data_IF_847294867175
#
_entry.id   IF_847294867175
#
_cell.length_a   1.000
_cell.length_b   1.000
_cell.length_c   1.000
_cell.angle_alpha   90.00
_cell.angle_beta   90.00
_cell.angle_gamma   90.00
#
_symmetry.space_group_name_H-M   'P 1'
#
loop_
_entity.id
_entity.type
_entity.pdbx_description
1 polymer ?
#
# COMPACT_ATOMS: atom_id res chain seq x y z
N UNK A 1 -9.16 10.62 -32.95
CA UNK A 1 -7.76 11.74 -32.37
C UNK A 1 -8.59 11.23 -30.49
N UNK A 2 -7.13 10.95 -30.18
CA UNK A 2 -6.68 10.89 -28.67
C UNK A 2 -7.18 11.99 -27.98
N UNK A 3 -7.62 11.86 -27.16
CA UNK A 3 -8.28 12.82 -25.94
C UNK A 3 -7.46 12.56 -24.84
N UNK A 4 -7.08 11.14 -24.31
CA UNK A 4 -6.44 10.94 -23.37
C UNK A 4 -4.81 10.59 -22.87
N UNK A 5 -4.29 10.86 -22.36
CA UNK A 5 -3.30 10.49 -22.23
C UNK A 5 -3.06 9.67 -20.78
N UNK A 6 -3.07 8.40 -20.76
CA UNK A 6 -2.65 7.37 -20.02
C UNK A 6 -1.40 7.05 -19.32
N UNK A 7 -1.08 7.92 -18.59
CA UNK A 7 0.06 8.06 -18.04
C UNK A 7 0.77 6.83 -16.86
N UNK A 8 1.22 5.53 -17.24
CA UNK A 8 1.34 4.21 -16.27
C UNK A 8 2.55 4.90 -15.90
N UNK A 9 2.88 5.60 -14.33
CA UNK A 9 4.88 5.18 -13.81
C UNK A 9 4.64 3.87 -13.28
N UNK A 10 5.88 3.39 -13.32
CA UNK A 10 6.60 2.28 -12.72
C UNK A 10 7.95 2.45 -12.65
N UNK A 11 8.46 2.49 -11.19
CA UNK A 11 9.58 2.76 -10.47
C UNK A 11 9.78 1.80 -9.23
N UNK A 12 11.04 2.23 -9.10
CA UNK A 12 11.62 1.43 -7.51
C UNK A 12 11.51 2.33 -6.51
N UNK A 13 11.40 1.82 -5.30
CA UNK A 13 11.08 2.96 -4.02
C UNK A 13 11.88 2.02 -3.20
N UNK A 14 12.38 1.92 -1.95
CA UNK A 14 12.69 1.21 -0.85
C UNK A 14 11.69 2.14 0.34
N UNK A 15 10.91 1.48 0.99
CA UNK A 15 9.62 1.55 1.83
C UNK A 15 9.79 1.11 2.76
N UNK A 16 9.65 1.60 4.28
CA UNK A 16 9.37 1.52 5.30
C UNK A 16 8.00 0.74 5.48
N UNK A 17 8.06 -0.65 5.88
CA UNK A 17 7.04 -1.30 5.50
C UNK A 17 6.55 -1.99 7.31
N UNK A 18 5.34 -1.62 7.46
CA UNK A 18 4.72 -2.02 8.41
C UNK A 18 3.68 -2.94 8.50
N UNK A 19 2.79 -2.85 9.29
CA UNK A 19 1.02 -3.92 9.08
C UNK A 19 0.21 -3.10 9.82
N UNK A 20 -1.03 -3.40 9.78
CA UNK A 20 -2.16 -3.09 10.18
C UNK A 20 -3.39 -3.88 10.28
N UNK A 21 -4.19 -3.88 11.50
CA UNK A 21 -5.24 -5.11 11.13
C UNK A 21 -6.70 -4.19 11.52
N UNK A 22 -7.81 -5.00 11.17
CA UNK A 22 -9.41 -3.86 10.70
C UNK A 22 -9.38 -3.21 12.51
N UNK A 23 -9.87 -2.31 11.79
CA UNK A 23 -10.43 -0.72 12.68
C UNK A 23 -11.51 -0.68 12.87
N UNK A 24 -12.37 -1.34 12.36
CA UNK A 24 -13.71 -1.36 12.35
C UNK A 24 -14.38 -0.38 11.76
N UNK A 25 -13.49 0.07 10.75
CA UNK A 25 -13.83 1.69 10.09
C UNK A 25 -13.87 1.11 8.48
N UNK A 26 -14.57 1.48 7.27
CA UNK A 26 -13.62 1.71 6.21
C UNK A 26 -12.53 2.11 6.10
N UNK A 27 -11.81 2.07 4.69
CA UNK A 27 -10.60 2.46 4.32
C UNK A 27 -10.80 4.00 4.12
N UNK A 28 -9.92 4.89 3.81
CA UNK A 28 -9.72 5.90 3.72
C UNK A 28 -9.99 6.52 1.84
N UNK A 29 -10.19 5.03 1.01
CA UNK A 29 -10.73 5.20 -0.01
C UNK A 29 -12.31 4.81 -0.38
N UNK A 30 -13.27 4.52 1.06
CA UNK A 30 -14.55 4.00 1.30
C UNK A 30 -15.07 2.47 1.08
N UNK A 31 -13.76 1.29 0.88
CA UNK A 31 -14.00 -0.10 0.64
C UNK A 31 -13.13 -0.16 1.76
N UNK A 32 -13.84 -1.31 2.76
CA UNK A 32 -14.02 -2.40 3.69
C UNK A 32 -11.91 -3.05 3.52
N UNK A 33 -11.49 -2.84 4.48
CA UNK A 33 -9.87 -3.31 4.34
C UNK A 33 -9.82 -4.95 4.21
N UNK A 34 -9.66 -5.32 3.16
CA UNK A 34 -9.14 -6.84 3.00
C UNK A 34 -7.59 -7.28 3.25
N UNK A 35 -7.01 -8.17 3.25
CA UNK A 35 -6.09 -8.69 3.14
C UNK A 35 -5.53 -8.61 1.00
N UNK A 36 -4.33 -7.92 0.45
CA UNK A 36 -4.27 -7.21 -0.49
C UNK A 36 -4.47 -5.94 -0.66
N UNK A 37 -4.73 -5.20 0.77
CA UNK A 37 -4.97 -3.97 0.39
C UNK A 37 -3.53 -2.69 1.24
N UNK A 38 -3.38 -1.78 1.24
CA UNK A 38 -2.60 -1.48 1.75
C UNK A 38 -2.61 0.17 2.07
N UNK A 39 -1.85 0.53 2.79
CA UNK A 39 -1.91 2.20 2.93
C UNK A 39 -0.73 2.95 2.99
N UNK A 40 -0.93 4.33 2.29
CA UNK A 40 0.37 4.88 1.66
C UNK A 40 -0.13 5.88 1.49
N UNK A 41 0.38 7.50 1.90
CA UNK A 41 0.30 8.47 1.74
C UNK A 41 1.01 9.23 0.25
N UNK A 42 1.75 8.99 -0.19
CA UNK A 42 2.40 9.24 -1.20
C UNK A 42 1.69 8.89 -2.33
N UNK A 43 1.22 7.79 -2.55
CA UNK A 43 0.65 7.05 -3.65
C UNK A 43 -0.74 7.23 -3.97
N UNK A 44 -0.97 7.10 -5.21
CA UNK A 44 -2.20 7.47 -5.76
C UNK A 44 -3.03 5.85 -4.82
N UNK A 45 -4.58 6.17 -4.85
CA UNK A 45 -5.33 4.97 -4.83
C UNK A 45 -5.07 4.26 -5.85
N UNK A 46 -5.04 2.72 -5.92
CA UNK A 46 -4.59 1.98 -6.59
C UNK A 46 -3.65 1.41 -7.34
N UNK A 47 -2.65 2.30 -6.83
CA UNK A 47 -1.15 1.51 -7.10
C UNK A 47 -1.35 0.33 -6.79
N UNK A 48 -0.35 -0.28 -7.50
CA UNK A 48 0.21 -1.78 -7.19
C UNK A 48 1.46 -1.23 -6.76
N UNK A 49 1.41 -1.92 -5.23
CA UNK A 49 2.88 -2.42 -4.91
C UNK A 49 3.13 -4.02 -4.95
N UNK A 50 4.95 -4.38 -5.88
CA UNK A 50 5.36 -5.61 -5.63
C UNK A 50 6.50 -5.40 -4.67
N UNK A 51 6.40 -6.24 -3.51
CA UNK A 51 7.39 -6.31 -2.24
C UNK A 51 8.23 -7.62 -3.44
N UNK A 52 9.87 -7.52 -2.41
CA UNK A 52 10.40 -8.69 -2.75
C UNK A 52 9.90 -10.01 -2.64
N UNK A 53 9.11 -10.29 -1.83
CA UNK A 53 9.11 -11.66 -1.11
C UNK A 53 7.78 -12.29 -2.72
N UNK A 54 7.26 -11.41 -3.65
CA UNK A 54 6.46 -11.58 -4.47
C UNK A 54 5.13 -11.22 -4.03
N UNK A 55 4.55 -10.67 -2.97
CA UNK A 55 3.01 -10.62 -2.09
C UNK A 55 3.00 -8.99 -3.44
N UNK A 56 1.80 -8.76 -4.02
CA UNK A 56 0.97 -7.58 -4.27
C UNK A 56 0.30 -7.00 -3.91
N UNK A 57 0.05 -5.90 -3.17
CA UNK A 57 -0.97 -4.88 -3.09
C UNK A 57 -1.33 -4.05 -3.69
N UNK A 58 -2.16 -3.22 -3.26
CA UNK A 58 -3.03 -2.42 -4.01
C UNK A 58 -2.90 -0.56 -3.02
N UNK A 59 -2.98 0.22 -3.50
CA UNK A 59 -3.48 1.50 -2.50
C UNK A 59 -4.60 1.98 -2.34
N UNK A 60 -5.29 1.52 -1.01
CA UNK A 60 -6.69 1.38 -0.94
C UNK A 60 -7.02 2.42 0.34
N UNK A 61 -5.97 2.94 1.25
CA UNK A 61 -6.02 3.44 2.35
C UNK A 61 -4.64 4.77 2.45
N UNK A 62 -4.79 5.73 3.93
CA UNK A 62 -4.20 6.68 3.63
C UNK A 62 -3.51 6.17 5.72
N UNK A 63 -2.23 6.75 5.89
CA UNK A 63 -2.55 6.48 7.32
C UNK A 63 -1.62 8.11 8.11
N UNK A 64 -1.41 8.43 8.95
CA UNK A 64 -1.30 9.16 9.67
C UNK A 64 0.09 9.35 9.30
N UNK A 65 0.36 11.52 9.57
CA UNK A 65 1.62 11.69 9.38
C UNK A 65 1.55 12.29 8.00
N UNK A 66 3.14 12.85 7.51
CA UNK A 66 3.18 13.45 6.26
C UNK A 66 4.10 12.29 5.34
N UNK A 67 4.49 11.25 5.81
CA UNK A 67 5.26 10.53 4.94
C UNK A 67 5.29 10.13 3.62
N UNK A 68 6.79 10.03 2.71
CA UNK A 68 6.91 9.75 1.29
C UNK A 68 7.08 8.36 1.42
N UNK A 69 7.93 7.31 2.30
CA UNK A 69 8.39 6.70 2.27
C UNK A 69 7.52 5.11 3.12
N UNK A 70 6.46 5.36 3.46
CA UNK A 70 5.80 4.31 4.30
C UNK A 70 4.88 3.45 3.63
N UNK A 71 5.00 2.32 3.34
CA UNK A 71 3.80 1.38 3.57
C UNK A 71 2.93 0.54 4.91
N UNK A 72 1.94 0.69 4.73
CA UNK A 72 1.03 -0.18 5.78
C UNK A 72 0.33 -1.33 5.27
N UNK A 73 0.70 -2.42 5.52
CA UNK A 73 -0.13 -3.74 4.72
C UNK A 73 -1.21 -4.18 5.65
N UNK A 74 -2.10 -4.23 5.04
CA UNK A 74 -3.37 -4.69 5.74
C UNK A 74 -3.44 -6.59 6.16
N UNK A 75 -3.56 -6.60 7.25
CA UNK A 75 -3.43 -8.02 7.80
C UNK A 75 -4.63 -8.59 8.52
N UNK A 76 -4.90 -9.78 8.64
CA UNK A 76 -6.26 -10.39 8.93
C UNK A 76 -6.22 -10.70 10.41
N UNK A 77 -4.79 -10.37 10.85
CA UNK A 77 -5.00 -10.90 12.69
C UNK A 77 -3.71 -9.83 13.65
N UNK A 78 -4.05 -9.55 14.77
CA UNK A 78 -2.61 -8.89 15.03
C UNK A 78 -1.72 -9.48 15.45
N UNK A 79 -1.66 -10.64 15.78
CA UNK A 79 -0.93 -11.82 15.80
C UNK A 79 0.26 -11.62 14.24
N UNK A 80 -0.28 -11.47 12.72
CA UNK A 80 0.14 -11.40 11.40
C UNK A 80 0.73 -10.27 11.69
N UNK A 81 0.17 -8.96 12.33
CA UNK A 81 0.52 -7.66 12.14
C UNK A 81 2.13 -7.82 13.35
N UNK A 82 2.00 -8.29 13.78
CA UNK A 82 2.97 -8.69 14.92
C UNK A 82 4.46 -9.40 14.64
N UNK A 83 4.03 -10.51 13.67
CA UNK A 83 4.63 -11.27 12.98
C UNK A 83 5.41 -10.29 11.79
N UNK A 84 4.89 -9.91 11.26
CA UNK A 84 5.36 -8.89 10.31
C UNK A 84 6.47 -7.83 10.93
N UNK A 85 6.24 -7.24 11.70
CA UNK A 85 7.13 -5.94 12.54
C UNK A 85 6.78 -4.55 11.47
N UNK A 86 8.20 -4.14 11.44
CA UNK A 86 8.87 -3.26 10.16
C UNK A 86 9.99 -3.76 9.93
N UNK A 87 10.08 -3.47 7.96
CA UNK A 87 10.91 -4.18 7.14
C UNK A 87 11.22 -2.58 6.39
N UNK A 88 12.51 -2.60 6.01
CA UNK A 88 13.03 -1.98 4.69
C UNK A 88 12.58 -2.56 3.66
N UNK A 89 11.91 -2.57 2.57
CA UNK A 89 11.59 -2.84 1.71
C UNK A 89 11.71 -2.32 0.20
N UNK A 90 12.97 -3.00 -0.85
CA UNK A 90 12.82 -2.14 -2.35
C UNK A 90 12.13 -2.56 -3.00
N UNK A 91 10.93 -2.23 -3.47
CA UNK A 91 9.64 -2.30 -4.16
C UNK A 91 9.72 -1.88 -5.03
N UNK A 92 8.19 -2.58 -6.02
CA UNK A 92 8.10 -2.19 -7.26
C UNK A 92 7.11 -1.44 -7.31
N UNK A 93 7.30 -0.39 -7.44
CA UNK A 93 5.82 0.92 -7.86
C UNK A 93 5.06 0.94 -9.07
N UNK A 94 3.69 0.62 -9.40
CA UNK A 94 3.06 0.45 -10.54
C UNK A 94 1.78 1.40 -10.39
N UNK A 95 1.87 2.95 -10.84
CA UNK A 95 0.89 3.70 -10.85
C UNK A 95 -0.54 3.58 -11.28
N UNK A 96 -1.80 3.51 -11.16
CA UNK A 96 -2.66 3.15 -12.33
C UNK A 96 -2.36 4.50 -13.52
#
# INVERSE_FOLDING_TARGET
MTKYLILLAVFWQTLNVSAYCHSGNPTASGVWPQVGMAAANHLPFGTKVYLPDGTVVVIRDRMGGGYTDRLDLFKATEDECWEWGRRWLRCRIETP
#
